data_IF_268517054103
#
_entry.id   IF_268517054103
#
_cell.length_a   1.000
_cell.length_b   1.000
_cell.length_c   1.000
_cell.angle_alpha   90.00
_cell.angle_beta   90.00
_cell.angle_gamma   90.00
#
_symmetry.space_group_name_H-M   'P 1'
#
loop_
_entity.id
_entity.type
_entity.pdbx_description
1 polymer ?
#
# COMPACT_ATOMS: atom_id res chain seq x y z
N UNK A 1 14.85 -99.14 -33.91
CA UNK A 1 13.92 -97.75 -33.55
C UNK A 1 13.28 -98.01 -32.19
N UNK A 2 13.15 -96.54 -31.62
CA UNK A 2 13.28 -95.69 -31.48
C UNK A 2 14.55 -94.77 -30.58
N UNK A 3 14.22 -93.72 -30.91
CA UNK A 3 14.48 -92.41 -29.52
C UNK A 3 16.22 -92.87 -28.71
N UNK A 4 17.42 -91.98 -29.41
CA UNK A 4 18.01 -91.40 -28.50
C UNK A 4 17.90 -90.50 -27.39
N UNK A 5 18.11 -90.89 -26.46
CA UNK A 5 17.98 -89.73 -24.95
C UNK A 5 19.20 -89.59 -24.57
N UNK A 6 19.58 -87.96 -25.01
CA UNK A 6 20.75 -87.71 -24.25
C UNK A 6 21.19 -87.50 -22.58
N UNK A 7 22.59 -87.40 -22.77
CA UNK A 7 22.70 -87.48 -21.22
C UNK A 7 22.87 -86.35 -20.65
N UNK A 8 21.85 -85.30 -20.17
CA UNK A 8 21.83 -84.03 -19.53
C UNK A 8 23.06 -83.80 -19.24
N UNK A 9 23.82 -82.41 -19.43
CA UNK A 9 24.97 -82.04 -18.56
C UNK A 9 24.44 -81.41 -17.19
N UNK A 10 23.74 -81.98 -16.33
CA UNK A 10 23.58 -81.59 -14.82
C UNK A 10 24.67 -80.34 -14.58
N UNK A 11 24.12 -79.45 -14.29
CA UNK A 11 25.05 -77.88 -14.08
C UNK A 11 25.49 -78.66 -12.74
N UNK A 12 26.93 -78.68 -12.85
CA UNK A 12 27.88 -78.94 -11.23
C UNK A 12 26.88 -78.22 -10.02
N UNK A 13 26.14 -79.00 -9.54
CA UNK A 13 25.15 -78.97 -8.05
C UNK A 13 25.90 -78.12 -7.32
N UNK A 14 25.85 -76.92 -6.87
CA UNK A 14 26.52 -76.34 -5.90
C UNK A 14 26.51 -77.34 -4.28
N UNK A 15 27.04 -78.03 -3.77
CA UNK A 15 27.11 -78.84 -2.60
C UNK A 15 27.10 -77.82 -1.62
N UNK A 16 25.62 -77.43 -0.98
CA UNK A 16 25.49 -76.93 0.11
C UNK A 16 26.08 -76.89 1.38
N UNK A 17 26.40 -78.50 1.52
CA UNK A 17 26.95 -79.38 2.67
C UNK A 17 28.11 -78.46 2.45
N UNK A 18 28.69 -79.03 1.57
CA UNK A 18 30.86 -78.29 1.38
C UNK A 18 30.84 -77.28 1.41
N UNK A 19 29.72 -76.10 1.06
CA UNK A 19 30.19 -74.72 1.42
C UNK A 19 29.97 -74.65 2.77
N UNK A 20 29.09 -74.98 3.35
CA UNK A 20 28.53 -74.46 4.66
C UNK A 20 29.74 -75.27 5.72
N UNK A 21 30.76 -76.69 5.36
CA UNK A 21 31.62 -77.27 5.80
C UNK A 21 33.01 -75.88 5.67
N UNK A 22 33.03 -75.77 4.51
CA UNK A 22 34.24 -74.67 4.04
C UNK A 22 34.11 -73.61 5.44
N UNK A 23 32.99 -73.32 4.95
CA UNK A 23 32.64 -71.34 6.13
C UNK A 23 32.52 -72.15 7.50
N UNK A 24 32.24 -73.02 7.89
CA UNK A 24 32.79 -73.58 9.11
C UNK A 24 34.20 -73.88 9.96
N UNK A 25 35.23 -74.06 8.75
CA UNK A 25 36.27 -74.48 8.54
C UNK A 25 37.40 -73.08 8.90
N UNK A 26 36.45 -72.29 7.85
CA UNK A 26 37.22 -70.74 8.01
C UNK A 26 36.25 -69.85 9.22
N UNK A 27 35.55 -70.21 10.26
CA UNK A 27 35.19 -69.50 11.30
C UNK A 27 35.78 -68.73 12.53
N UNK A 28 37.01 -68.89 12.25
CA UNK A 28 37.99 -67.77 12.91
C UNK A 28 38.63 -66.83 11.95
N UNK A 29 38.47 -66.81 11.03
CA UNK A 29 39.06 -66.18 9.80
C UNK A 29 37.54 -64.99 9.45
N UNK A 30 36.38 -65.37 9.53
CA UNK A 30 35.19 -64.94 9.18
C UNK A 30 34.94 -64.24 10.78
N UNK A 31 35.13 -64.70 12.02
CA UNK A 31 35.65 -63.97 12.96
C UNK A 31 36.06 -62.70 13.16
N UNK A 32 37.38 -63.03 12.83
CA UNK A 32 38.57 -62.11 12.67
C UNK A 32 37.96 -60.85 11.97
N UNK A 33 37.59 -60.72 10.63
CA UNK A 33 37.36 -60.28 9.63
C UNK A 33 36.01 -59.44 9.88
N UNK A 34 35.25 -59.99 10.87
CA UNK A 34 34.35 -59.40 11.39
C UNK A 34 34.17 -58.40 12.63
N UNK A 35 35.40 -59.00 13.59
CA UNK A 35 35.81 -58.30 14.60
C UNK A 35 36.76 -56.57 14.00
N UNK A 36 37.28 -57.00 13.01
CA UNK A 36 37.92 -56.09 12.52
C UNK A 36 37.26 -54.78 11.88
N UNK A 37 36.08 -54.92 11.17
CA UNK A 37 35.12 -54.25 10.41
C UNK A 37 34.44 -53.38 11.51
N UNK A 38 34.02 -54.30 12.86
CA UNK A 38 33.02 -53.71 13.83
C UNK A 38 34.33 -52.70 14.67
N UNK A 39 35.06 -53.49 15.01
CA UNK A 39 36.09 -52.51 15.39
C UNK A 39 36.73 -51.01 14.88
N UNK A 40 36.84 -51.17 13.49
CA UNK A 40 36.38 -49.73 12.71
C UNK A 40 35.69 -49.11 12.52
N UNK A 41 34.46 -49.77 12.74
CA UNK A 41 32.62 -49.20 12.98
C UNK A 41 32.95 -48.29 14.19
N UNK A 42 33.42 -48.66 14.81
CA UNK A 42 32.85 -48.74 16.31
C UNK A 42 34.45 -47.38 16.35
N UNK A 43 35.59 -47.28 16.19
CA UNK A 43 36.46 -46.25 16.24
C UNK A 43 35.68 -44.81 15.68
N UNK A 44 35.08 -44.77 14.21
CA UNK A 44 34.13 -43.99 13.14
C UNK A 44 33.15 -43.62 14.64
N UNK A 45 32.17 -44.66 15.31
CA UNK A 45 31.64 -44.21 15.62
C UNK A 45 31.71 -43.47 17.20
N UNK A 46 32.97 -43.55 17.49
CA UNK A 46 33.48 -43.24 18.56
C UNK A 46 34.15 -41.57 18.13
N UNK A 47 34.97 -41.21 17.30
CA UNK A 47 35.62 -40.07 16.68
C UNK A 47 35.39 -39.14 16.08
N UNK A 48 33.97 -39.11 15.05
CA UNK A 48 33.39 -38.86 14.40
C UNK A 48 32.54 -37.86 15.22
N UNK A 49 32.90 -36.35 14.84
CA UNK A 49 32.18 -35.21 15.49
C UNK A 49 30.63 -35.50 14.94
N UNK A 50 30.15 -35.44 16.40
CA UNK A 50 28.51 -35.50 16.75
C UNK A 50 27.86 -34.23 16.01
N UNK A 51 27.06 -34.68 15.18
CA UNK A 51 26.10 -32.94 14.49
C UNK A 51 24.66 -33.51 15.55
N UNK A 52 24.63 -32.09 16.36
CA UNK A 52 23.29 -31.63 16.07
C UNK A 52 21.95 -31.33 15.68
N UNK A 53 20.94 -30.99 16.05
CA UNK A 53 20.16 -30.55 15.43
C UNK A 53 19.17 -29.54 16.18
N UNK A 54 18.97 -28.15 15.67
CA UNK A 54 17.82 -27.87 16.57
C UNK A 54 16.77 -27.16 15.79
N UNK A 55 15.41 -27.16 16.45
CA UNK A 55 14.30 -26.51 15.31
C UNK A 55 13.72 -24.98 15.94
N UNK A 56 13.40 -24.47 15.08
CA UNK A 56 12.15 -23.00 15.32
C UNK A 56 11.12 -23.74 14.83
N UNK A 57 9.73 -23.25 15.57
CA UNK A 57 8.65 -23.35 14.86
C UNK A 57 8.29 -22.21 14.86
N UNK A 58 7.66 -21.34 14.06
CA UNK A 58 6.90 -19.78 13.58
C UNK A 58 5.22 -20.45 13.44
N UNK A 59 4.50 -19.63 13.71
CA UNK A 59 3.03 -19.90 13.65
C UNK A 59 2.55 -18.14 13.17
N UNK A 60 0.78 -18.18 12.39
CA UNK A 60 0.86 -16.71 12.59
C UNK A 60 0.58 -16.44 13.93
N UNK A 61 0.51 -15.02 14.11
CA UNK A 61 -0.18 -13.78 14.51
C UNK A 61 -1.42 -13.62 15.03
N UNK A 62 -2.52 -13.34 15.44
CA UNK A 62 -3.79 -12.90 15.61
C UNK A 62 -3.79 -11.86 15.18
N UNK A 63 -5.06 -11.82 14.05
CA UNK A 63 -5.09 -10.94 13.65
C UNK A 63 -4.95 -9.18 14.16
N UNK A 64 -5.52 -9.00 15.86
CA UNK A 64 -5.73 -8.03 16.46
C UNK A 64 -3.91 -7.75 16.60
N UNK A 65 -2.68 -7.76 16.66
CA UNK A 65 -1.84 -7.40 16.14
C UNK A 65 -1.01 -6.60 15.82
N UNK A 66 -1.51 -6.68 14.30
CA UNK A 66 -1.55 -6.30 13.42
C UNK A 66 -2.27 -5.15 12.63
N UNK A 67 -3.20 -4.96 13.72
CA UNK A 67 -4.26 -3.54 13.55
C UNK A 67 -3.26 -2.46 13.99
N UNK A 68 -2.06 -2.20 14.41
CA UNK A 68 -1.58 -0.98 14.59
C UNK A 68 -0.60 -0.95 12.75
N UNK A 69 -0.66 -1.49 12.21
CA UNK A 69 -0.07 -1.47 11.08
C UNK A 69 -1.09 -1.07 9.70
N UNK A 70 -2.06 -1.84 10.43
CA UNK A 70 -3.41 -2.34 8.86
C UNK A 70 -4.21 -0.71 9.17
N UNK A 71 -3.48 0.69 9.38
CA UNK A 71 -4.42 1.74 9.22
C UNK A 71 -5.07 2.49 8.13
N UNK A 72 -6.71 1.97 7.91
CA UNK A 72 -7.23 2.64 7.07
C UNK A 72 -6.95 1.83 5.61
N UNK A 73 -6.24 0.83 5.53
CA UNK A 73 -5.78 0.71 3.69
C UNK A 73 -4.74 1.37 3.56
N UNK A 74 -3.80 2.24 4.48
CA UNK A 74 -2.36 2.51 3.99
C UNK A 74 -1.60 1.41 3.84
N UNK A 75 -1.91 0.23 4.75
CA UNK A 75 -0.95 -0.94 4.85
C UNK A 75 -1.87 -2.19 4.87
N UNK A 76 -1.95 -3.01 4.41
CA UNK A 76 -2.54 -4.33 4.49
C UNK A 76 -1.73 -5.33 5.02
N UNK A 77 -1.16 -6.14 5.99
CA UNK A 77 -0.54 -7.06 6.40
C UNK A 77 -1.60 -7.86 6.68
N UNK A 78 -1.82 -9.64 6.86
CA UNK A 78 -2.49 -10.51 6.74
C UNK A 78 -1.53 -11.28 7.85
N UNK A 79 -1.37 -12.47 9.18
CA UNK A 79 -1.18 -12.87 9.47
C UNK A 79 -0.36 -14.13 8.99
N UNK A 80 -1.02 -14.01 8.12
CA UNK A 80 -0.04 -15.22 6.94
C UNK A 80 1.03 -14.75 6.18
N UNK A 81 0.62 -13.20 5.36
CA UNK A 81 1.80 -12.73 4.77
C UNK A 81 2.83 -12.18 5.73
N UNK A 82 2.75 -12.17 6.90
CA UNK A 82 3.49 -11.70 8.06
C UNK A 82 4.51 -13.19 8.23
N UNK A 83 3.67 -14.47 8.62
CA UNK A 83 4.27 -15.21 8.59
C UNK A 83 5.55 -15.62 7.63
N UNK A 84 4.30 -15.67 6.57
CA UNK A 84 5.70 -16.23 4.89
C UNK A 84 6.59 -14.84 4.79
N UNK A 85 6.70 -14.12 4.73
CA UNK A 85 7.61 -12.81 4.57
C UNK A 85 8.77 -13.55 5.98
N UNK A 86 8.48 -13.63 7.07
CA UNK A 86 9.90 -13.62 8.14
C UNK A 86 10.08 -15.15 7.89
N UNK A 87 9.50 -16.25 7.57
CA UNK A 87 9.68 -17.53 7.24
C UNK A 87 10.94 -17.65 6.09
N UNK A 88 10.32 -16.70 5.14
CA UNK A 88 11.38 -16.97 3.65
C UNK A 88 12.43 -15.84 3.76
N UNK A 89 12.69 -15.05 4.61
CA UNK A 89 13.42 -14.18 4.70
C UNK A 89 14.74 -14.67 5.75
N UNK A 90 13.96 -15.73 6.27
CA UNK A 90 14.89 -16.80 7.86
C UNK A 90 15.56 -17.98 6.75
N UNK A 91 14.77 -18.24 5.95
CA UNK A 91 15.00 -19.07 4.88
C UNK A 91 16.39 -18.82 3.66
N UNK A 92 16.31 -17.39 3.41
CA UNK A 92 17.05 -16.48 2.31
C UNK A 92 18.46 -17.01 2.58
N UNK A 93 19.07 -16.95 1.51
CA UNK A 93 20.47 -16.98 1.40
C UNK A 93 21.16 -15.70 1.96
N UNK A 94 20.94 -14.57 1.97
CA UNK A 94 21.23 -13.39 1.99
C UNK A 94 21.23 -13.10 3.55
N UNK A 95 19.93 -13.38 4.65
CA UNK A 95 20.06 -12.73 5.53
C UNK A 95 20.46 -13.80 6.45
N UNK A 96 20.36 -15.14 6.06
CA UNK A 96 22.10 -15.94 6.90
C UNK A 96 23.59 -16.04 6.59
N UNK A 97 24.01 -15.53 5.65
CA UNK A 97 25.30 -14.70 5.47
C UNK A 97 25.33 -13.00 5.99
N UNK A 98 24.37 -12.54 5.72
CA UNK A 98 24.73 -11.28 7.05
C UNK A 98 24.56 -11.52 8.63
N UNK A 99 23.89 -11.88 8.63
CA UNK A 99 23.69 -12.63 10.17
C UNK A 99 25.20 -13.42 10.30
N UNK A 100 25.76 -14.44 9.58
CA UNK A 100 27.16 -15.02 10.17
C UNK A 100 27.97 -13.99 9.89
N UNK A 101 28.38 -12.92 8.76
CA UNK A 101 29.29 -12.01 8.85
C UNK A 101 29.15 -10.94 9.94
N UNK A 102 28.10 -10.75 10.75
CA UNK A 102 27.90 -9.54 11.45
C UNK A 102 28.43 -10.64 13.02
N UNK A 103 28.31 -11.91 12.99
CA UNK A 103 28.69 -12.75 14.39
C UNK A 103 29.26 -13.88 14.20
N UNK A 104 30.59 -13.74 13.53
CA UNK A 104 32.06 -14.58 13.60
C UNK A 104 32.23 -14.99 14.58
N UNK A 105 32.74 -14.70 16.29
CA UNK A 105 32.43 -15.55 17.08
C UNK A 105 31.17 -17.05 17.24
N UNK A 106 30.52 -16.68 17.02
CA UNK A 106 29.52 -17.89 16.85
C UNK A 106 30.13 -18.84 15.97
N UNK A 107 30.70 -19.06 15.26
CA UNK A 107 30.84 -19.62 13.75
C UNK A 107 32.29 -20.74 13.82
N UNK A 108 33.39 -19.96 15.06
CA UNK A 108 34.80 -19.82 14.20
C UNK A 108 34.91 -21.38 14.48
N UNK A 109 34.49 -22.69 14.81
CA UNK A 109 34.54 -23.96 14.42
C UNK A 109 34.29 -24.36 13.49
N UNK A 110 34.03 -23.68 12.31
CA UNK A 110 34.32 -23.66 10.72
C UNK A 110 35.17 -23.33 10.27
N UNK A 111 35.99 -22.16 10.37
CA UNK A 111 37.15 -22.06 10.03
C UNK A 111 38.52 -23.24 10.04
N UNK A 112 38.13 -24.20 10.87
CA UNK A 112 39.20 -25.28 11.62
C UNK A 112 39.51 -25.54 10.26
N UNK A 113 39.58 -25.33 8.46
CA UNK A 113 39.83 -26.72 7.41
C UNK A 113 40.60 -25.72 6.82
N UNK A 114 41.30 -23.95 7.35
CA UNK A 114 41.36 -23.50 6.49
C UNK A 114 41.13 -22.74 5.07
N UNK A 115 39.29 -22.73 5.19
CA UNK A 115 38.77 -22.56 4.08
C UNK A 115 38.55 -20.48 4.57
N UNK A 116 38.69 -19.88 3.67
CA UNK A 116 37.78 -18.71 3.57
C UNK A 116 36.20 -18.81 4.88
N UNK A 117 36.12 -17.52 5.45
CA UNK A 117 34.77 -17.24 5.53
C UNK A 117 33.57 -17.32 5.09
N UNK A 118 33.50 -16.82 3.79
CA UNK A 118 32.78 -17.08 2.96
C UNK A 118 32.37 -19.01 2.81
N UNK A 119 33.73 -20.16 2.67
CA UNK A 119 33.72 -20.97 1.74
C UNK A 119 33.47 -22.15 2.76
N UNK A 120 33.74 -21.41 4.42
CA UNK A 120 33.31 -22.12 5.55
C UNK A 120 31.22 -21.59 5.44
N UNK A 121 31.08 -20.75 5.61
CA UNK A 121 29.56 -20.81 5.36
C UNK A 121 28.62 -21.30 4.20
N UNK A 122 29.40 -21.09 3.39
CA UNK A 122 28.86 -21.75 2.11
C UNK A 122 28.72 -23.34 2.21
N UNK A 123 29.65 -23.78 2.96
CA UNK A 123 29.88 -25.70 3.01
C UNK A 123 28.59 -25.79 4.05
N UNK A 124 29.05 -25.02 4.97
CA UNK A 124 27.98 -25.05 5.91
C UNK A 124 26.36 -24.98 5.84
N UNK A 125 26.00 -23.83 4.91
CA UNK A 125 24.94 -23.66 4.60
C UNK A 125 23.79 -24.78 3.87
N UNK A 126 24.93 -25.15 2.95
CA UNK A 126 24.70 -26.57 2.16
C UNK A 126 23.71 -27.42 2.72
N UNK A 127 24.38 -27.90 3.97
CA UNK A 127 24.00 -29.23 4.42
C UNK A 127 23.15 -29.10 5.85
N UNK A 128 23.22 -27.80 6.49
CA UNK A 128 22.94 -27.61 7.91
C UNK A 128 21.51 -27.37 7.68
N UNK A 129 20.83 -26.79 6.82
CA UNK A 129 19.88 -25.91 7.08
C UNK A 129 18.34 -26.89 6.19
N UNK A 130 17.05 -27.07 7.03
CA UNK A 130 16.14 -27.77 6.53
C UNK A 130 14.65 -27.32 6.46
N UNK A 131 13.57 -26.91 5.52
CA UNK A 131 12.81 -25.88 6.04
C UNK A 131 11.63 -26.43 5.68
N UNK A 132 10.50 -26.31 6.71
CA UNK A 132 9.08 -27.17 6.39
C UNK A 132 7.99 -25.96 6.32
N UNK A 133 7.03 -26.12 5.23
CA UNK A 133 5.98 -25.14 5.68
C UNK A 133 4.52 -26.12 5.26
N UNK A 134 3.64 -25.24 5.84
CA UNK A 134 2.20 -25.78 5.90
C UNK A 134 1.55 -25.94 3.97
N UNK A 135 1.90 -26.91 3.67
CA UNK A 135 1.36 -27.16 2.02
C UNK A 135 -0.36 -26.86 1.89
N UNK A 136 -0.52 -25.55 2.46
CA UNK A 136 -1.91 -24.89 2.06
C UNK A 136 -2.63 -25.11 0.36
N UNK A 137 -1.94 -25.96 -0.31
CA UNK A 137 -2.63 -26.32 -1.85
C UNK A 137 -2.77 -27.67 -1.01
N UNK A 138 -2.34 -29.07 -0.73
CA UNK A 138 -2.90 -30.32 -0.33
C UNK A 138 -3.39 -30.48 0.43
N UNK A 139 -3.36 -29.18 1.76
CA UNK A 139 -4.24 -29.22 2.73
C UNK A 139 -5.12 -27.99 3.11
N UNK A 140 -6.38 -27.46 2.50
CA UNK A 140 -6.46 -26.03 2.75
C UNK A 140 -7.06 -26.15 4.22
N UNK A 141 -6.95 -27.01 5.11
CA UNK A 141 -7.64 -26.70 6.53
C UNK A 141 -6.45 -26.76 7.42
N UNK A 142 -5.31 -27.11 7.00
CA UNK A 142 -3.95 -27.14 7.80
C UNK A 142 -4.13 -25.78 8.59
N UNK A 143 -3.49 -26.03 9.80
CA UNK A 143 -3.02 -24.76 10.82
C UNK A 143 -1.43 -24.00 10.09
N UNK A 144 -1.77 -23.20 9.28
CA UNK A 144 -0.15 -22.67 8.79
C UNK A 144 1.10 -22.41 10.31
N UNK A 145 2.33 -22.76 9.73
CA UNK A 145 3.11 -23.13 9.97
C UNK A 145 4.59 -22.78 9.38
N UNK A 146 5.51 -22.00 9.82
CA UNK A 146 6.64 -22.46 9.48
C UNK A 146 7.72 -23.00 10.08
N UNK A 147 8.13 -24.01 9.54
CA UNK A 147 9.46 -24.55 10.68
C UNK A 147 11.39 -24.66 9.68
N UNK A 148 11.94 -23.82 10.83
CA UNK A 148 13.19 -24.10 10.10
C UNK A 148 14.15 -25.02 11.15
N UNK A 149 14.82 -26.09 10.43
CA UNK A 149 15.56 -26.93 11.34
C UNK A 149 16.87 -26.43 11.18
N UNK A 150 17.92 -26.33 11.91
CA UNK A 150 19.57 -26.22 11.53
C UNK A 150 20.54 -27.32 12.26
N UNK A 151 21.08 -28.05 11.22
CA UNK A 151 22.30 -29.04 11.78
C UNK A 151 23.35 -28.69 12.19
N UNK A 152 23.90 -28.57 12.93
CA UNK A 152 25.80 -28.39 13.40
C UNK A 152 26.51 -29.39 14.13
N UNK A 153 27.45 -29.48 13.84
CA UNK A 153 28.62 -30.36 14.69
C UNK A 153 29.23 -29.94 16.00
N UNK A 154 29.35 -30.61 17.13
CA UNK A 154 29.90 -29.94 18.45
C UNK A 154 30.58 -29.39 18.24
N UNK A 155 30.86 -28.38 19.09
CA UNK A 155 31.68 -27.11 19.62
C UNK A 155 30.96 -25.72 19.54
N UNK A 156 29.65 -25.40 18.77
CA UNK A 156 29.04 -24.20 18.38
C UNK A 156 27.86 -24.51 19.43
N UNK A 157 27.05 -23.61 19.31
CA UNK A 157 25.42 -23.52 20.44
C UNK A 157 24.88 -22.82 18.75
N UNK A 158 24.46 -24.06 18.14
CA UNK A 158 23.05 -23.60 17.54
C UNK A 158 21.73 -23.08 17.76
N UNK A 159 22.02 -23.62 18.73
CA UNK A 159 20.35 -22.63 19.69
C UNK A 159 20.78 -21.58 19.62
N UNK A 160 21.89 -20.51 19.85
CA UNK A 160 22.12 -19.09 20.29
C UNK A 160 21.89 -18.64 18.62
N UNK A 161 22.53 -19.19 17.52
CA UNK A 161 22.88 -19.04 16.59
C UNK A 161 21.40 -18.83 15.89
N UNK A 162 20.94 -19.82 16.10
CA UNK A 162 18.85 -19.83 15.13
C UNK A 162 18.19 -19.35 15.55
N UNK A 163 18.09 -18.80 17.01
CA UNK A 163 17.22 -18.41 17.89
C UNK A 163 17.57 -16.20 17.70
N UNK A 164 18.93 -16.08 17.87
CA UNK A 164 19.68 -15.27 16.97
C UNK A 164 19.18 -14.46 15.67
N UNK A 165 19.29 -15.76 14.68
CA UNK A 165 19.29 -14.82 13.48
C UNK A 165 17.71 -14.79 13.14
N UNK A 166 16.79 -15.65 14.25
CA UNK A 166 15.35 -15.59 14.02
C UNK A 166 15.05 -13.90 14.16
N UNK A 167 15.53 -13.33 15.34
CA UNK A 167 15.50 -12.43 16.21
C UNK A 167 15.93 -11.20 15.40
N UNK A 168 17.00 -11.61 14.74
CA UNK A 168 17.30 -10.13 13.62
C UNK A 168 16.42 -10.19 12.15
N UNK A 169 16.18 -11.47 11.85
CA UNK A 169 15.32 -11.44 10.83
C UNK A 169 13.68 -10.75 11.04
N UNK A 170 13.26 -11.01 12.29
CA UNK A 170 12.24 -10.48 12.94
C UNK A 170 11.93 -8.75 13.08
N UNK A 171 13.45 -8.38 13.24
CA UNK A 171 13.78 -7.08 13.42
C UNK A 171 14.06 -6.30 12.27
N UNK A 172 15.01 -6.95 11.71
CA UNK A 172 14.85 -5.91 10.42
C UNK A 172 13.75 -6.56 9.23
N UNK A 173 12.83 -6.86 9.48
CA UNK A 173 11.29 -7.19 8.24
C UNK A 173 10.55 -6.27 9.43
N UNK A 174 10.55 -6.42 10.61
CA UNK A 174 9.79 -5.56 11.55
C UNK A 174 10.05 -3.68 10.73
N UNK A 175 11.23 -3.41 10.80
CA UNK A 175 12.11 -2.16 10.54
C UNK A 175 11.31 -1.86 9.29
N UNK A 176 11.53 -2.93 8.04
CA UNK A 176 11.06 -2.96 7.22
C UNK A 176 9.39 -2.40 6.49
N UNK A 177 8.87 -2.88 7.19
CA UNK A 177 7.50 -2.91 7.24
C UNK A 177 6.90 -1.48 7.70
N UNK A 178 7.56 -0.35 8.74
CA UNK A 178 7.40 0.33 9.08
C UNK A 178 8.08 1.41 8.50
N UNK A 179 9.00 1.58 7.39
CA UNK A 179 9.65 2.12 6.56
C UNK A 179 8.82 2.74 5.54
N UNK A 180 8.41 1.39 5.47
CA UNK A 180 7.59 1.47 3.95
C UNK A 180 5.84 1.79 4.34
N UNK A 181 5.43 1.68 5.56
CA UNK A 181 4.15 2.16 6.32
C UNK A 181 4.69 3.99 6.21
N UNK A 182 6.08 4.17 6.53
CA UNK A 182 6.14 5.67 6.76
C UNK A 182 6.08 6.31 5.70
N UNK A 183 6.67 5.52 4.36
CA UNK A 183 6.47 6.08 3.09
C UNK A 183 5.83 6.55 2.35
N UNK A 184 4.44 5.55 2.65
CA UNK A 184 3.06 5.55 2.58
C UNK A 184 2.64 6.98 3.32
N UNK A 185 2.76 7.06 4.38
CA UNK A 185 2.06 8.10 5.60
C UNK A 185 2.72 9.67 4.44
N UNK A 186 3.83 9.39 4.47
CA UNK A 186 4.25 10.82 3.83
C UNK A 186 3.87 11.11 2.33
N UNK A 187 3.79 9.85 1.55
CA UNK A 187 2.90 10.00 0.02
C UNK A 187 1.88 10.21 0.20
N UNK A 188 0.67 9.63 0.88
CA UNK A 188 0.04 10.84 1.45
C UNK A 188 -0.35 11.97 2.09
N UNK A 189 0.49 12.01 2.85
CA UNK A 189 0.44 13.76 3.14
C UNK A 189 0.59 14.43 2.31
N UNK A 190 1.91 14.22 1.16
CA UNK A 190 1.93 14.83 0.09
C UNK A 190 0.73 15.12 -0.98
N UNK A 191 0.31 13.97 -0.91
CA UNK A 191 -1.24 14.31 -1.77
C UNK A 191 -2.28 14.71 -1.30
N UNK A 192 -2.35 14.40 -0.05
CA UNK A 192 -3.56 15.98 0.69
C UNK A 192 -3.43 16.77 0.40
N UNK A 193 -2.25 17.60 0.69
CA UNK A 193 -1.68 19.07 0.59
C UNK A 193 -2.09 19.35 -1.10
N UNK A 194 -1.52 18.44 -2.08
CA UNK A 194 -1.59 19.01 -3.18
C UNK A 194 -3.51 19.21 -3.75
N UNK A 195 -4.11 18.19 -2.99
CA UNK A 195 -5.47 18.56 -3.32
C UNK A 195 -5.91 19.70 -2.76
N UNK A 196 -5.44 20.08 -1.32
CA UNK A 196 -5.56 21.45 -0.41
C UNK A 196 -5.40 22.40 -1.50
N UNK A 197 -4.23 21.99 -1.96
CA UNK A 197 -4.10 23.68 -3.14
C UNK A 197 -4.53 23.73 -4.29
N UNK A 198 -5.31 22.30 -4.35
CA UNK A 198 -6.03 22.49 -5.71
C UNK A 198 -7.51 22.63 -5.31
N UNK A 199 -7.54 22.73 -4.40
CA UNK A 199 -9.16 23.38 -3.45
C UNK A 199 -8.75 24.99 -3.53
N UNK A 200 -7.87 25.52 -2.76
CA UNK A 200 -7.00 26.93 -2.91
C UNK A 200 -7.29 27.57 -4.54
N UNK A 201 -6.20 26.79 -4.99
CA UNK A 201 -6.68 27.85 -6.62
C UNK A 201 -7.89 27.45 -7.55
N UNK A 202 -9.28 26.78 -7.30
CA UNK A 202 -10.57 26.39 -7.42
C UNK A 202 -11.17 27.04 -6.86
N UNK A 203 -11.01 27.52 -5.63
CA UNK A 203 -11.74 28.83 -4.94
C UNK A 203 -11.40 30.05 -5.18
N UNK A 204 -9.91 30.30 -5.58
CA UNK A 204 -9.60 31.39 -6.17
C UNK A 204 -9.98 32.09 -7.41
N UNK A 205 -10.00 31.07 -8.38
CA UNK A 205 -10.82 31.12 -9.99
C UNK A 205 -11.94 31.50 -9.84
N UNK A 206 -13.17 30.90 -8.26
CA UNK A 206 -13.94 30.68 -8.63
C UNK A 206 -14.49 32.48 -8.41
N UNK A 207 -13.62 32.89 -7.37
CA UNK A 207 -13.49 33.85 -6.33
C UNK A 207 -13.51 35.12 -7.78
N UNK A 208 -12.40 34.94 -8.50
CA UNK A 208 -12.52 35.93 -9.06
C UNK A 208 -13.84 35.79 -10.64
N UNK A 209 -13.90 35.00 -10.67
CA UNK A 209 -15.13 34.77 -11.69
C UNK A 209 -16.72 35.12 -11.24
N UNK A 210 -16.84 35.17 -10.25
CA UNK A 210 -17.67 36.02 -9.21
C UNK A 210 -17.77 37.18 -9.17
N UNK A 211 -16.48 37.86 -8.37
CA UNK A 211 -16.48 39.33 -8.42
C UNK A 211 -16.66 39.80 -10.44
N UNK A 212 -15.51 39.37 -11.32
CA UNK A 212 -15.67 39.43 -12.35
C UNK A 212 -16.93 39.68 -13.47
N UNK A 213 -18.49 38.84 -13.14
CA UNK A 213 -19.67 38.88 -12.88
C UNK A 213 -20.23 40.07 -12.00
N UNK A 214 -20.15 40.26 -11.06
CA UNK A 214 -20.46 40.94 -10.08
C UNK A 214 -20.21 42.35 -10.89
N UNK A 215 -18.79 43.06 -11.04
CA UNK A 215 -18.76 44.02 -11.82
C UNK A 215 -18.94 44.40 -13.12
N UNK A 216 -19.30 43.06 -13.97
CA UNK A 216 -19.84 43.44 -15.28
C UNK A 216 -21.51 43.85 -15.13
N UNK A 217 -21.89 42.98 -14.46
CA UNK A 217 -23.49 43.32 -13.85
C UNK A 217 -23.64 44.88 -13.59
N UNK A 218 -23.10 45.27 -12.77
CA UNK A 218 -23.12 46.46 -12.10
C UNK A 218 -22.33 47.50 -13.23
N UNK A 219 -21.74 47.42 -14.59
CA UNK A 219 -21.69 47.90 -15.44
C UNK A 219 -22.38 48.73 -16.35
N UNK A 220 -22.79 47.40 -16.49
CA UNK A 220 -24.38 46.75 -17.70
C UNK A 220 -25.44 47.56 -16.83
N UNK A 221 -25.47 47.62 -15.79
CA UNK A 221 -26.98 48.21 -15.18
C UNK A 221 -26.37 49.65 -14.77
N UNK A 222 -25.57 50.11 -14.55
CA UNK A 222 -25.01 51.41 -14.30
C UNK A 222 -24.83 52.74 -16.04
N UNK A 223 -24.36 51.88 -17.04
CA UNK A 223 -24.94 52.49 -18.54
C UNK A 223 -26.48 52.46 -18.61
N UNK A 224 -27.20 51.59 -18.50
CA UNK A 224 -28.50 51.19 -18.81
C UNK A 224 -29.15 52.71 -18.12
N UNK A 225 -29.19 52.64 -16.69
CA UNK A 225 -29.29 53.96 -15.82
C UNK A 225 -29.27 55.59 -16.20
N UNK A 226 -27.47 55.20 -17.15
CA UNK A 226 -26.86 56.32 -17.61
C UNK A 226 -27.85 57.26 -18.72
N UNK A 227 -28.33 56.15 -19.53
CA UNK A 227 -28.79 56.68 -20.48
C UNK A 227 -30.43 57.00 -20.59
N UNK A 228 -30.98 56.03 -19.62
CA UNK A 228 -32.15 56.49 -19.04
C UNK A 228 -32.61 57.60 -18.44
N UNK A 229 -31.21 57.84 -17.75
CA UNK A 229 -31.10 59.58 -16.98
C UNK A 229 -31.45 60.86 -18.01
N UNK A 230 -30.17 60.21 -19.23
CA UNK A 230 -30.11 61.36 -20.54
C UNK A 230 -31.21 61.19 -21.40
N UNK A 231 -32.19 60.46 -21.67
CA UNK A 231 -33.24 60.24 -22.08
C UNK A 231 -34.06 61.00 -21.67
N UNK A 232 -34.67 60.82 -20.38
CA UNK A 232 -35.77 61.50 -19.18
C UNK A 232 -34.97 62.98 -19.34
N UNK A 233 -33.48 63.47 -19.39
CA UNK A 233 -33.57 64.65 -19.05
C UNK A 233 -33.79 65.14 -20.52
N UNK A 234 -33.37 64.44 -21.31
CA UNK A 234 -33.90 65.21 -22.88
C UNK A 234 -35.52 65.34 -23.05
N UNK A 235 -36.31 64.72 -22.86
CA UNK A 235 -37.75 64.88 -22.53
C UNK A 235 -37.97 65.33 -22.04
N UNK A 236 -37.33 65.99 -20.67
CA UNK A 236 -37.50 67.16 -20.04
C UNK A 236 -37.25 68.73 -20.31
N UNK A 237 -36.21 68.58 -21.07
CA UNK A 237 -36.11 69.47 -21.89
C UNK A 237 -36.58 70.09 -23.16
N UNK A 238 -37.21 68.89 -24.12
CA UNK A 238 -38.22 68.89 -25.13
C UNK A 238 -39.39 69.55 -24.48
N UNK A 239 -39.80 68.87 -23.31
CA UNK A 239 -41.47 69.77 -22.94
C UNK A 239 -41.42 71.08 -22.30
N UNK A 240 -40.52 71.16 -21.33
CA UNK A 240 -39.94 72.95 -21.14
C UNK A 240 -39.60 73.56 -22.45
N UNK A 241 -39.10 73.60 -23.02
CA UNK A 241 -38.62 73.98 -24.65
C UNK A 241 -40.23 74.22 -25.49
N UNK A 242 -41.05 72.82 -25.45
CA UNK A 242 -42.32 73.35 -26.08
C UNK A 242 -43.29 73.98 -24.90
N UNK A 243 -43.31 74.36 -23.87
CA UNK A 243 -44.00 74.85 -22.56
C UNK A 243 -43.76 76.86 -23.09
N UNK A 244 -42.49 76.77 -23.50
CA UNK A 244 -41.83 78.15 -24.16
C UNK A 244 -42.67 78.70 -25.12
N UNK A 245 -42.70 77.76 -26.33
CA UNK A 245 -43.20 77.76 -27.44
C UNK A 245 -44.88 78.59 -26.99
N UNK A 246 -45.28 77.48 -26.07
CA UNK A 246 -47.42 77.49 -26.05
C UNK A 246 -47.10 79.15 -25.19
N UNK A 247 -46.32 79.54 -24.45
CA UNK A 247 -46.08 80.89 -23.40
C UNK A 247 -45.96 81.86 -24.59
N UNK A 248 -45.15 82.10 -25.99
CA UNK A 248 -44.98 82.72 -26.73
C UNK A 248 -46.12 82.87 -27.83
N UNK A 249 -46.65 82.46 -27.96
CA UNK A 249 -47.95 82.43 -28.47
C UNK A 249 -48.78 82.77 -27.75
N UNK A 250 -49.31 82.52 -26.46
CA UNK A 250 -50.29 83.18 -25.33
C UNK A 250 -49.80 84.60 -25.06
N UNK A 251 -48.46 84.89 -25.30
CA UNK A 251 -47.90 86.36 -25.09
C UNK A 251 -48.28 86.87 -26.25
N UNK A 252 -47.99 86.54 -27.18
CA UNK A 252 -48.43 87.44 -28.54
C UNK A 252 -49.79 87.76 -28.59
N UNK A 253 -50.93 86.57 -28.36
CA UNK A 253 -52.45 86.79 -28.41
C UNK A 253 -52.86 87.89 -27.19
N UNK A 254 -52.66 87.87 -25.77
CA UNK A 254 -52.74 88.18 -25.05
C UNK A 254 -52.19 89.70 -25.14
N UNK A 255 -50.78 90.28 -26.04
CA UNK A 255 -50.91 91.45 -26.30
C UNK A 255 -51.28 91.62 -27.41
N UNK A 256 -52.16 91.40 -28.48
CA UNK A 256 -53.08 91.60 -29.33
C UNK A 256 -54.74 92.17 -28.95
N UNK A 257 -54.49 90.93 -27.70
CA UNK A 257 -56.31 91.39 -26.84
C UNK A 257 -56.04 92.64 -26.27
N UNK A 258 -54.51 93.18 -25.53
CA UNK A 258 -54.72 94.17 -24.66
C UNK A 258 -54.80 93.66 -22.96
N UNK A 259 -54.71 92.45 -22.98
CA UNK A 259 -54.77 91.55 -21.48
C UNK A 259 -53.07 91.55 -20.96
N UNK A 260 -53.32 92.68 -20.40
CA UNK A 260 -51.82 92.47 -19.42
C UNK A 260 -52.28 92.02 -18.27
N UNK A 261 -53.03 91.89 -17.81
CA UNK A 261 -53.27 91.05 -16.07
C UNK A 261 -54.26 89.85 -16.71
N UNK A 262 -54.02 88.86 -15.31
CA UNK A 262 -55.25 87.79 -15.19
C UNK A 262 -56.54 88.20 -15.51
N UNK A 263 -57.66 87.84 -16.27
CA UNK A 263 -58.77 87.92 -16.85
C UNK A 263 -59.66 86.69 -17.27
N UNK A 264 -60.84 86.57 -16.87
CA UNK A 264 -61.89 85.39 -17.53
C UNK A 264 -62.65 86.29 -18.70
N UNK A 265 -63.00 85.18 -19.97
CA UNK A 265 -63.78 85.55 -20.62
C UNK A 265 -65.06 86.62 -20.67
N UNK A 266 -65.27 86.38 -19.41
CA UNK A 266 -66.84 87.33 -19.05
C UNK A 266 -66.23 88.68 -18.59
N UNK A 267 -65.31 88.66 -18.39
CA UNK A 267 -64.45 90.26 -17.55
C UNK A 267 -63.92 90.65 -18.96
N UNK A 268 -63.19 90.10 -19.62
CA UNK A 268 -63.18 90.55 -21.02
C UNK A 268 -64.21 91.09 -21.69
N UNK A 269 -65.03 90.79 -21.91
CA UNK A 269 -66.05 91.60 -22.45
C UNK A 269 -66.63 92.89 -22.07
N UNK A 270 -66.40 92.82 -20.72
CA UNK A 270 -67.09 94.02 -20.19
C UNK A 270 -65.93 95.38 -20.15
N UNK A 271 -64.86 95.20 -21.19
CA UNK A 271 -63.77 95.95 -21.36
C UNK A 271 -63.95 97.17 -22.23
N UNK A 272 -65.27 97.49 -22.30
CA UNK A 272 -65.49 99.13 -23.18
C UNK A 272 -67.26 99.45 -22.60
N UNK A 273 -67.83 98.67 -21.41
CA UNK A 273 -69.19 99.62 -21.26
C UNK A 273 -68.85 100.35 -19.66
N UNK A 274 -68.75 101.68 -19.86
CA UNK A 274 -68.76 102.49 -18.66
C UNK A 274 -70.17 102.84 -18.22
N UNK A 275 -70.66 101.69 -16.77
CA UNK A 275 -72.00 101.07 -16.36
C UNK A 275 -72.01 100.76 -15.50
N UNK A 276 -70.89 100.75 -14.40
CA UNK A 276 -71.39 101.01 -13.28
C UNK A 276 -72.24 99.67 -12.28
N UNK A 277 -72.24 98.48 -12.71
CA UNK A 277 -72.75 97.57 -12.19
C UNK A 277 -71.81 96.42 -12.36
N UNK A 278 -71.44 96.32 -10.89
CA UNK A 278 -71.14 94.89 -10.12
C UNK A 278 -71.81 93.36 -10.24
N UNK A 279 -71.79 92.52 -11.25
CA UNK A 279 -71.98 91.56 -11.36
C UNK A 279 -71.31 90.27 -11.32
N UNK A 280 -71.51 89.93 -9.79
CA UNK A 280 -70.60 88.59 -9.22
C UNK A 280 -71.00 87.61 -10.24
N UNK A 281 -70.46 87.28 -11.52
CA UNK A 281 -70.97 86.24 -12.46
C UNK A 281 -69.79 84.93 -12.21
N UNK A 282 -70.72 83.86 -11.63
CA UNK A 282 -69.11 82.48 -11.07
C UNK A 282 -69.88 81.96 -12.13
N UNK A 283 -68.41 82.00 -13.60
CA UNK A 283 -67.98 81.36 -14.58
C UNK A 283 -67.64 79.98 -14.39
N UNK A 284 -68.78 79.16 -14.48
CA UNK A 284 -68.70 77.72 -13.67
C UNK A 284 -68.39 77.12 -15.73
N UNK A 285 -67.19 77.02 -15.93
CA UNK A 285 -66.89 76.98 -17.38
C UNK A 285 -65.98 75.29 -17.09
N UNK A 286 -66.31 74.52 -17.29
CA UNK A 286 -65.82 73.25 -17.55
C UNK A 286 -64.36 72.89 -18.49
N UNK A 287 -64.44 74.13 -19.60
CA UNK A 287 -63.45 73.82 -20.80
C UNK A 287 -61.88 74.52 -20.08
N UNK A 288 -61.04 74.02 -20.93
CA UNK A 288 -59.61 74.61 -20.47
C UNK A 288 -59.47 76.18 -21.35
N UNK A 289 -59.49 77.05 -19.83
CA UNK A 289 -59.17 78.27 -19.88
C UNK A 289 -57.54 78.55 -20.89
N UNK A 290 -57.90 79.30 -21.97
CA UNK A 290 -56.66 79.61 -23.31
C UNK A 290 -56.02 80.29 -22.76
N UNK A 291 -54.80 79.45 -22.38
CA UNK A 291 -53.41 80.73 -21.99
C UNK A 291 -53.51 81.93 -21.89
N UNK A 292 -53.48 83.07 -23.21
CA UNK A 292 -54.01 84.14 -22.92
C UNK A 292 -54.33 84.73 -21.94
N UNK A 293 -55.19 84.14 -21.43
CA UNK A 293 -55.96 84.75 -20.30
C UNK A 293 -55.78 85.16 -18.84
N UNK A 294 -54.78 84.61 -19.22
CA UNK A 294 -53.62 84.80 -17.41
C UNK A 294 -52.95 86.05 -18.16
N UNK A 295 -52.68 86.45 -18.95
CA UNK A 295 -52.15 87.86 -19.19
C UNK A 295 -51.04 88.38 -19.57
N UNK A 296 -50.27 89.28 -20.34
CA UNK A 296 -48.46 89.89 -20.70
C UNK A 296 -47.69 89.08 -19.37
N UNK A 297 -48.17 90.09 -18.20
CA UNK A 297 -47.23 89.83 -17.18
C UNK A 297 -47.01 88.62 -16.69
N UNK A 298 -48.01 87.97 -15.79
CA UNK A 298 -48.18 86.41 -15.82
C UNK A 298 -47.29 85.40 -16.76
N UNK A 299 -47.80 85.81 -18.06
CA UNK A 299 -46.99 84.73 -18.83
C UNK A 299 -45.72 84.93 -19.00
N UNK A 300 -45.52 86.36 -19.23
CA UNK A 300 -44.06 86.71 -19.28
C UNK A 300 -43.13 86.12 -17.70
N UNK A 301 -43.71 86.28 -16.94
CA UNK A 301 -42.81 85.65 -15.36
C UNK A 301 -43.00 84.42 -15.65
N UNK A 302 -43.79 83.41 -16.35
CA UNK A 302 -43.62 81.82 -16.39
C UNK A 302 -42.54 81.69 -17.43
N UNK A 303 -42.67 82.29 -18.46
CA UNK A 303 -41.69 81.89 -19.81
C UNK A 303 -39.79 82.20 -19.27
N UNK A 304 -40.00 83.47 -18.92
CA UNK A 304 -38.40 84.09 -18.11
C UNK A 304 -38.17 83.05 -17.27
N UNK A 305 -39.15 82.42 -16.19
CA UNK A 305 -39.02 81.51 -15.50
C UNK A 305 -38.19 80.11 -15.87
N UNK A 306 -38.61 80.08 -16.56
CA UNK A 306 -38.24 78.73 -17.91
C UNK A 306 -36.94 78.82 -18.38
N UNK A 307 -37.15 80.34 -19.04
CA UNK A 307 -35.67 80.37 -19.53
C UNK A 307 -34.43 80.59 -19.15
N UNK A 308 -34.92 81.07 -17.18
CA UNK A 308 -33.59 81.01 -16.15
C UNK A 308 -33.23 80.06 -15.30
N UNK A 309 -34.22 78.60 -16.16
CA UNK A 309 -33.78 77.30 -15.28
C UNK A 309 -33.23 76.43 -15.98
N UNK A 310 -32.34 75.98 -14.80
CA UNK A 310 -30.75 75.63 -15.12
C UNK A 310 -30.46 73.73 -15.37
N UNK A 311 -31.96 73.53 -14.65
CA UNK A 311 -32.14 71.85 -15.00
C UNK A 311 -33.75 72.06 -14.94
N UNK A 312 -34.49 70.16 -15.37
CA UNK A 312 -35.51 70.11 -14.54
C UNK A 312 -35.90 68.89 -14.11
N UNK A 313 -34.98 67.98 -13.78
CA UNK A 313 -34.56 67.05 -12.59
C UNK A 313 -35.52 67.08 -11.43
N UNK A 314 -36.29 68.25 -10.76
CA UNK A 314 -36.78 68.46 -9.91
C UNK A 314 -38.47 68.01 -10.58
N UNK A 315 -38.48 67.78 -11.14
CA UNK A 315 -39.85 67.84 -12.24
C UNK A 315 -40.18 66.13 -12.24
N UNK A 316 -39.15 65.36 -12.23
CA UNK A 316 -39.77 63.88 -12.83
C UNK A 316 -38.72 63.31 -11.40
N UNK A 317 -39.96 62.21 -10.30
CA UNK A 317 -39.20 61.60 -9.78
C UNK A 317 -38.46 60.20 -9.69
N UNK A 318 -38.35 59.72 -11.06
CA UNK A 318 -37.79 58.93 -11.92
C UNK A 318 -36.34 59.20 -11.57
N UNK A 319 -35.97 60.26 -11.93
CA UNK A 319 -34.26 61.16 -11.73
C UNK A 319 -33.78 61.24 -10.65
N UNK A 320 -34.53 61.45 -9.97
CA UNK A 320 -33.62 61.38 -8.12
C UNK A 320 -33.64 59.60 -7.63
N UNK A 321 -34.62 58.69 -8.07
CA UNK A 321 -34.16 57.28 -8.09
C UNK A 321 -33.18 56.69 -9.11
N UNK A 322 -33.28 57.09 -9.67
CA UNK A 322 -31.90 56.58 -10.84
C UNK A 322 -30.68 57.57 -10.17
N UNK A 323 -30.43 58.25 -9.72
CA UNK A 323 -29.64 58.91 -9.05
C UNK A 323 -29.08 58.33 -7.81
N UNK A 324 -30.34 57.55 -7.18
CA UNK A 324 -30.22 56.75 -6.12
C UNK A 324 -29.31 55.01 -6.29
N UNK A 325 -29.98 54.98 -7.38
CA UNK A 325 -29.86 53.62 -8.12
C UNK A 325 -27.91 53.65 -8.51
N UNK A 326 -27.67 54.44 -9.21
CA UNK A 326 -26.27 54.61 -10.04
C UNK A 326 -25.05 54.90 -8.10
N UNK A 327 -25.51 55.61 -7.20
CA UNK A 327 -24.94 55.69 -5.83
C UNK A 327 -25.05 54.42 -5.14
N UNK A 328 -25.94 53.32 -5.38
CA UNK A 328 -25.64 52.23 -4.80
C UNK A 328 -24.89 51.39 -5.37
N UNK A 329 -24.40 51.34 -6.85
CA UNK A 329 -23.95 50.98 -7.84
C UNK A 329 -22.36 51.14 -8.10
N UNK A 330 -22.04 52.39 -6.75
CA UNK A 330 -20.95 52.62 -6.78
C UNK A 330 -19.61 52.15 -6.00
N UNK A 331 -20.63 51.50 -5.21
CA UNK A 331 -20.06 50.78 -3.86
C UNK A 331 -20.83 49.32 -3.43
N UNK A 332 -20.43 47.61 -4.69
CA UNK A 332 -20.79 46.99 -4.14
C UNK A 332 -20.35 46.35 -3.16
N UNK A 333 -21.37 46.31 -2.29
CA UNK A 333 -20.93 45.19 -0.56
C UNK A 333 -20.24 44.05 -1.02
N UNK A 334 -21.05 43.29 -1.62
CA UNK A 334 -20.87 41.59 -2.00
C UNK A 334 -18.96 41.69 -3.07
N UNK A 335 -18.94 42.38 -3.57
CA UNK A 335 -17.24 42.33 -3.93
C UNK A 335 -16.43 42.74 -3.13
N UNK A 336 -16.99 43.55 -2.30
CA UNK A 336 -15.90 44.05 -0.85
C UNK A 336 -16.00 43.25 0.13
N UNK A 337 -17.04 42.28 0.21
CA UNK A 337 -17.20 41.22 1.07
C UNK A 337 -16.09 39.56 0.42
N UNK A 338 -16.01 39.80 -0.34
CA UNK A 338 -15.61 38.82 -1.24
C UNK A 338 -14.10 38.76 -1.26
N UNK A 339 -13.73 39.95 -1.59
CA UNK A 339 -12.30 40.73 -1.56
C UNK A 339 -11.43 40.84 -0.11
N UNK A 340 -12.47 41.13 0.98
CA UNK A 340 -11.45 41.34 2.44
C UNK A 340 -11.80 39.85 3.20
N UNK A 341 -11.94 39.28 2.33
CA UNK A 341 -12.16 37.64 3.33
C UNK A 341 -11.17 36.90 4.27
N UNK A 342 -11.33 37.06 5.04
CA UNK A 342 -10.08 36.19 5.66
C UNK A 342 -10.20 34.94 5.64
N UNK A 343 -9.74 34.04 6.03
CA UNK A 343 -9.67 32.72 6.25
C UNK A 343 -10.34 31.45 5.37
N UNK A 344 -10.27 31.82 3.90
CA UNK A 344 -11.05 31.44 2.86
C UNK A 344 -10.92 29.47 2.67
N UNK A 345 -9.90 29.52 3.29
CA UNK A 345 -9.92 28.23 3.49
C UNK A 345 -11.25 27.23 4.13
N UNK A 346 -11.84 28.34 4.98
CA UNK A 346 -13.11 27.45 5.33
C UNK A 346 -14.01 27.21 4.22
N UNK A 347 -13.58 27.98 2.93
CA UNK A 347 -14.97 28.07 2.32
C UNK A 347 -14.46 27.19 0.98
N UNK A 348 -13.51 26.18 0.70
CA UNK A 348 -12.93 24.92 0.33
C UNK A 348 -13.75 23.66 0.75
N UNK A 349 -14.12 23.46 -0.75
CA UNK A 349 -15.05 21.90 -0.64
C UNK A 349 -14.33 21.14 0.02
N UNK A 350 -15.11 20.15 0.98
CA UNK A 350 -14.74 19.09 1.66
C UNK A 350 -13.28 19.33 2.43
N UNK A 351 -13.16 20.23 3.45
CA UNK A 351 -11.89 20.90 3.66
C UNK A 351 -11.59 20.46 4.86
N UNK A 352 -12.73 19.91 5.74
CA UNK A 352 -12.62 19.57 6.73
C UNK A 352 -12.58 17.87 6.75
N UNK A 353 -12.93 17.31 5.70
CA UNK A 353 -12.69 15.69 5.63
C UNK A 353 -10.51 16.09 5.63
N UNK A 354 -10.07 16.94 4.62
CA UNK A 354 -9.12 16.47 3.87
C UNK A 354 -7.74 17.09 5.14
N UNK A 355 -8.17 18.00 5.93
CA UNK A 355 -7.29 18.43 7.13
C UNK A 355 -7.65 17.15 7.98
N UNK A 356 -9.06 17.30 8.31
CA UNK A 356 -9.07 15.72 9.68
C UNK A 356 -8.23 14.69 8.99
N UNK A 357 -8.29 14.20 7.60
CA UNK A 357 -7.46 12.89 7.30
C UNK A 357 -6.07 13.27 7.33
N UNK A 358 -5.43 14.69 7.20
CA UNK A 358 -4.18 15.12 7.01
C UNK A 358 -3.76 15.14 8.51
N UNK A 359 -4.39 15.59 9.70
CA UNK A 359 -3.74 15.62 10.76
C UNK A 359 -4.09 14.01 11.66
N UNK A 360 -5.08 13.16 11.51
CA UNK A 360 -4.65 12.10 12.01
C UNK A 360 -3.04 11.66 10.89
N UNK A 361 -3.19 11.88 9.64
CA UNK A 361 -1.35 10.92 9.21
C UNK A 361 -0.90 11.95 10.24
N UNK A 362 -0.12 13.13 10.27
CA UNK A 362 0.51 13.89 11.14
C UNK A 362 0.88 13.52 12.86
N UNK A 363 -0.25 12.75 13.13
CA UNK A 363 -0.07 11.80 14.49
C UNK A 363 0.40 10.40 14.89
N UNK A 364 0.39 9.92 13.59
CA UNK A 364 1.20 8.76 13.17
C UNK A 364 2.23 8.75 12.84
N UNK A 365 2.93 8.17 13.71
CA UNK A 365 4.77 8.05 13.40
C UNK A 365 4.80 6.42 13.41
N UNK A 366 5.09 6.24 12.18
CA UNK A 366 5.27 4.48 12.12
C UNK A 366 6.59 3.71 12.99
N UNK A 367 7.64 4.76 13.04
CA UNK A 367 8.63 4.08 13.67
C UNK A 367 8.18 3.51 15.48
N UNK A 368 7.25 4.32 16.16
CA UNK A 368 7.15 4.34 17.69
C UNK A 368 6.19 2.89 17.53
N UNK A 369 5.70 2.25 16.52
CA UNK A 369 4.44 0.81 16.73
C UNK A 369 5.39 0.01 17.06
N UNK A 370 4.86 -0.65 18.26
CA UNK A 370 5.80 -1.83 18.44
C UNK A 370 4.43 -3.13 17.68
N UNK A 371 5.17 -3.75 16.78
CA UNK A 371 4.41 -4.58 15.65
C UNK A 371 4.77 -6.38 15.87
N UNK A 372 4.12 -7.18 15.96
CA UNK A 372 4.27 -8.28 16.25
C UNK A 372 4.19 -8.97 15.16
N UNK A 373 5.07 -9.48 14.08
CA UNK A 373 4.58 -10.11 12.80
C UNK A 373 4.25 -11.32 13.45
N UNK A 374 5.15 -13.01 13.97
CA UNK A 374 4.72 -14.01 14.16
C UNK A 374 5.17 -14.39 15.26
N UNK A 375 4.37 -15.59 15.76
CA UNK A 375 3.98 -16.68 16.86
C UNK A 375 5.47 -17.06 17.11
N UNK A 376 6.45 -17.22 17.97
CA UNK A 376 7.37 -18.21 17.92
C UNK A 376 6.93 -19.16 18.81
N UNK A 377 6.11 -20.38 18.12
CA UNK A 377 5.61 -21.58 18.61
C UNK A 377 6.72 -22.60 19.75
N UNK A 378 7.53 -22.55 18.76
CA UNK A 378 8.79 -23.23 19.62
C UNK A 378 10.22 -22.09 19.32
N UNK A 379 11.79 -22.03 20.36
CA UNK A 379 12.38 -21.62 20.25
C UNK A 379 13.35 -22.53 20.16
N UNK A 380 14.57 -22.53 19.13
CA UNK A 380 15.56 -23.41 19.06
C UNK A 380 16.04 -23.74 20.95
N UNK A 381 16.23 -24.83 20.98
CA UNK A 381 16.65 -25.41 22.66
C UNK A 381 17.90 -26.49 22.20
N UNK A 382 18.51 -26.48 23.20
CA UNK A 382 20.17 -27.46 22.97
C UNK A 382 19.52 -28.93 23.18
N UNK A 383 19.80 -30.09 22.15
CA UNK A 383 19.44 -30.64 21.70
C UNK A 383 19.92 -31.82 22.46
N UNK A 384 19.42 -32.76 23.76
CA UNK A 384 19.90 -34.12 24.37
C UNK A 384 20.67 -35.04 23.89
N UNK A 385 20.66 -35.23 22.65
CA UNK A 385 20.92 -36.38 21.67
C UNK A 385 21.76 -36.10 20.58
N UNK A 386 22.75 -36.19 19.87
CA UNK A 386 23.13 -36.27 18.60
C UNK A 386 22.26 -37.05 17.38
N UNK A 387 22.35 -36.46 16.20
CA UNK A 387 21.15 -37.31 15.24
C UNK A 387 22.26 -37.92 14.38
N UNK A 388 23.44 -37.57 14.27
CA UNK A 388 24.81 -37.83 13.62
C UNK A 388 25.81 -38.02 14.65
N UNK A 389 26.89 -39.32 14.24
CA UNK A 389 26.40 -40.84 13.90
C UNK A 389 25.68 -41.54 14.78
N UNK A 390 24.82 -41.95 14.61
CA UNK A 390 23.73 -42.74 14.81
C UNK A 390 24.42 -44.02 15.20
N UNK A 391 25.30 -43.75 16.44
CA UNK A 391 26.39 -45.03 16.85
C UNK A 391 26.16 -46.81 16.69
N UNK A 392 24.88 -46.81 17.27
CA UNK A 392 24.04 -48.47 17.32
C UNK A 392 24.05 -49.34 15.92
N UNK A 393 23.49 -47.66 15.23
CA UNK A 393 23.45 -48.41 13.59
C UNK A 393 24.66 -48.12 12.92
N UNK A 394 25.56 -47.70 12.93
CA UNK A 394 27.06 -47.92 12.24
C UNK A 394 27.58 -49.15 13.13
N UNK A 395 27.57 -49.03 14.18
CA UNK A 395 28.62 -50.54 14.58
C UNK A 395 27.78 -51.87 13.88
N UNK A 396 26.12 -51.88 13.87
CA UNK A 396 25.37 -52.91 13.24
C UNK A 396 25.54 -52.76 11.88
N UNK A 397 26.06 -52.09 11.09
CA UNK A 397 26.25 -52.09 9.23
C UNK A 397 28.02 -52.58 9.42
N UNK A 398 28.81 -52.38 10.38
CA UNK A 398 30.32 -52.86 10.99
C UNK A 398 30.37 -54.37 10.60
N UNK A 399 29.42 -54.83 11.35
CA UNK A 399 29.24 -56.16 12.35
C UNK A 399 28.56 -56.99 11.05
N UNK A 400 27.38 -56.73 10.64
CA UNK A 400 26.97 -57.06 9.60
C UNK A 400 27.66 -56.96 8.08
N UNK A 401 28.37 -55.90 7.38
CA UNK A 401 29.46 -55.79 6.46
C UNK A 401 30.54 -56.68 7.01
N UNK A 402 30.88 -56.90 8.01
CA UNK A 402 32.16 -57.24 8.32
C UNK A 402 31.98 -59.13 7.95
N UNK A 403 30.91 -59.68 8.64
CA UNK A 403 30.35 -60.70 8.26
C UNK A 403 30.31 -61.35 7.28
N UNK A 404 29.18 -60.22 6.15
CA UNK A 404 29.09 -60.45 4.74
C UNK A 404 30.41 -60.69 3.77
N UNK A 405 31.29 -60.06 4.28
CA UNK A 405 32.85 -59.86 3.97
C UNK A 405 33.74 -60.81 4.25
N UNK A 406 33.43 -61.22 5.38
CA UNK A 406 34.18 -62.28 6.05
C UNK A 406 33.54 -63.68 5.35
N UNK A 407 32.24 -64.22 4.80
CA UNK A 407 32.17 -65.06 4.21
C UNK A 407 32.27 -64.79 2.63
N UNK A 408 32.62 -64.17 2.05
CA UNK A 408 33.43 -63.78 1.05
C UNK A 408 34.79 -63.96 0.82
N UNK A 409 35.71 -63.89 1.59
CA UNK A 409 37.08 -63.84 1.82
C UNK A 409 37.16 -65.19 2.03
N UNK A 410 36.23 -66.19 3.02
CA UNK A 410 36.30 -67.17 3.56
C UNK A 410 35.97 -68.50 1.93
N UNK A 411 35.37 -67.96 1.74
CA UNK A 411 34.77 -68.57 0.35
C UNK A 411 36.10 -68.64 -1.12
N UNK A 412 36.51 -67.23 -1.63
CA UNK A 412 37.37 -67.13 -2.03
C UNK A 412 38.48 -68.15 -1.60
N UNK A 413 38.96 -67.96 -0.17
CA UNK A 413 39.99 -68.72 0.34
C UNK A 413 39.70 -70.28 0.04
N UNK A 414 38.53 -70.49 0.31
CA UNK A 414 38.10 -71.84 0.14
C UNK A 414 38.07 -72.75 -1.87
N UNK A 415 38.17 -71.93 -2.63
CA UNK A 415 38.30 -71.73 -3.54
C UNK A 415 39.81 -71.89 -4.13
N UNK A 416 40.67 -71.32 -3.63
CA UNK A 416 41.58 -70.86 -4.10
C UNK A 416 42.68 -71.82 -3.77
N UNK A 417 42.30 -72.96 -2.42
CA UNK A 417 42.60 -74.08 -2.30
C UNK A 417 42.44 -75.63 -2.51
N UNK A 418 41.59 -75.95 -2.89
CA UNK A 418 41.17 -76.92 -3.90
C UNK A 418 41.83 -77.82 -4.54
N UNK A 419 42.58 -78.59 -4.29
CA UNK A 419 43.19 -79.55 -4.79
C UNK A 419 42.79 -79.93 -5.91
N UNK A 420 43.13 -79.84 -7.30
CA UNK A 420 42.63 -81.14 -8.60
C UNK A 420 42.82 -82.03 -8.35
N UNK A 421 42.34 -83.14 -7.81
CA UNK A 421 42.55 -84.58 -7.92
C UNK A 421 41.95 -85.43 -9.20
N UNK A 422 42.49 -85.64 -9.76
CA UNK A 422 41.89 -86.63 -10.64
C UNK A 422 41.58 -88.04 -10.81
N UNK A 423 41.05 -88.88 -11.13
CA UNK A 423 40.41 -90.09 -11.71
C UNK A 423 41.21 -91.23 -12.22
N UNK A 424 41.40 -92.29 -11.31
CA UNK A 424 41.72 -93.54 -11.35
C UNK A 424 41.91 -94.30 -10.43
N UNK A 425 40.92 -95.29 -10.10
CA UNK A 425 40.26 -96.55 -10.46
C UNK A 425 41.11 -97.96 -10.02
N UNK A 426 40.50 -98.60 -9.30
CA UNK A 426 40.31 -100.00 -9.22
C UNK A 426 41.92 -101.27 -8.98
N UNK A 427 41.89 -102.18 -8.51
CA UNK A 427 41.28 -103.33 -7.27
C UNK A 427 42.20 -103.82 -6.57
N UNK A 428 42.23 -105.19 -6.16
CA UNK A 428 41.18 -105.59 -5.32
C UNK A 428 41.36 -107.07 -4.00
N UNK A 429 41.08 -107.21 -3.04
CA UNK A 429 41.87 -107.92 -2.06
C UNK A 429 41.46 -109.50 -1.75
N UNK A 430 41.76 -110.11 -0.53
CA UNK A 430 42.56 -110.52 -0.22
C UNK A 430 42.81 -112.32 0.88
N UNK A 431 43.79 -112.65 0.99
CA UNK A 431 44.51 -113.67 2.19
C UNK A 431 45.11 -115.05 2.21
N UNK A 432 46.11 -115.36 2.53
CA UNK A 432 45.88 -117.01 3.30
C UNK A 432 47.42 -116.82 4.17
N UNK A 433 46.43 -117.90 5.42
CA UNK A 433 47.15 -118.86 6.20
C UNK A 433 48.39 -119.04 6.86
N UNK A 434 48.83 -120.01 8.34
CA UNK A 434 49.57 -119.39 9.18
C UNK A 434 50.45 -120.48 9.52
N UNK A 435 51.21 -120.57 10.54
CA UNK A 435 51.88 -121.31 11.54
C UNK A 435 53.74 -121.06 11.46
N UNK A 436 54.66 -121.52 12.11
CA UNK A 436 54.52 -122.22 13.95
C UNK A 436 55.61 -121.83 14.33
N UNK A 437 55.50 -122.32 15.86
CA UNK A 437 56.42 -122.48 16.94
C UNK A 437 58.04 -121.85 17.16
N UNK A 438 58.58 -122.00 18.51
CA UNK A 438 59.21 -121.82 19.03
C UNK A 438 60.50 -122.41 19.47
N UNK A 439 61.60 -121.61 19.74
CA UNK A 439 62.51 -122.04 21.32
C UNK A 439 63.39 -121.12 21.74
N UNK A 440 63.44 -120.66 23.19
CA UNK A 440 64.37 -120.81 23.95
C UNK A 440 65.81 -120.09 23.69
N UNK A 441 66.38 -119.12 24.75
CA UNK A 441 67.48 -118.29 24.97
C UNK A 441 68.04 -117.75 25.81
N UNK A 442 67.99 -116.89 26.76
CA UNK A 442 68.30 -116.67 28.01
C UNK A 442 67.98 -115.18 27.08
#
# INVERSE_FOLDING_TARGET
MPSSQLPGASPSEIDLVQLFQQLWASKWLIALIAALATAAALAYALLAVPTYQVDVLLRPIQTKALEAVNVNGLYALTPREALDRVGNELAAYSGRLEYFEAHPELFQQLNAEGLSPEQAFWKFNQDAFSMQQADLKKDPQAAPFFRLSMQYPQGMDGAAILNGMLASTIENERQRILDDLQARIDGRLQFLEQDIEGKRASYQATKEGKIARLLEADSIRRAGLEDELKALRGRLKMVRDSRIQQLNEAIQIATRLGIVKPTTPGALGEVGQDGSRSVFRTEVNNQQIPLYFMGVDALTAERDTLLKRKGDDFTEPRVAKIQQELKQLENNREVQYLQARKGEERFFENIDKLRGEQARLKTLKASELKIELVRIDQKASTPLKPIKPRKALVVALGLLGGLVFGVLVALVRAMLRTPRQRVQEDSLPPGVVSLDRSLSGT
#
